data_IF_105244086697
#
_entry.id   IF_105244086697
#
_cell.length_a   1.000
_cell.length_b   1.000
_cell.length_c   1.000
_cell.angle_alpha   90.00
_cell.angle_beta   90.00
_cell.angle_gamma   90.00
#
_symmetry.space_group_name_H-M   'P 1'
#
loop_
_entity.id
_entity.type
_entity.pdbx_description
1 polymer ?
#
# COMPACT_ATOMS: atom_id res chain seq x y z
N UNK A 1 9.36 2.01 -4.39
CA UNK A 1 9.80 3.02 -4.11
C UNK A 1 9.29 3.68 -2.58
N UNK A 2 9.67 4.71 -1.60
CA UNK A 2 9.10 4.74 -0.45
C UNK A 2 8.43 6.11 -0.73
N UNK A 3 7.09 5.87 0.50
CA UNK A 3 6.06 6.92 0.24
C UNK A 3 5.39 7.15 1.58
N UNK A 4 5.44 8.48 2.06
CA UNK A 4 4.61 9.18 3.10
C UNK A 4 3.04 8.46 2.95
N UNK A 5 2.68 8.20 4.38
CA UNK A 5 1.13 7.92 4.42
C UNK A 5 0.95 8.76 5.65
N UNK A 6 -0.75 8.23 6.06
CA UNK A 6 -1.16 8.74 7.03
C UNK A 6 -0.74 8.69 7.97
N UNK A 7 0.29 7.48 8.74
CA UNK A 7 1.03 7.25 9.72
C UNK A 7 2.30 6.93 10.13
N UNK A 8 2.78 6.23 8.87
CA UNK A 8 4.08 5.77 8.72
C UNK A 8 4.53 6.07 7.54
N UNK A 9 5.65 5.64 6.65
CA UNK A 9 6.46 5.92 5.57
C UNK A 9 5.89 4.25 5.05
N UNK A 10 5.74 3.89 4.34
CA UNK A 10 5.48 2.42 3.38
C UNK A 10 6.41 2.94 2.27
N UNK A 11 6.27 1.26 1.81
CA UNK A 11 7.20 0.88 0.86
C UNK A 11 6.15 0.64 -0.07
N UNK A 12 6.24 0.82 -1.70
CA UNK A 12 5.23 0.51 -2.32
C UNK A 12 5.61 0.13 -3.86
N UNK A 13 5.08 -0.42 -4.63
CA UNK A 13 5.35 -1.11 -5.80
C UNK A 13 3.77 -1.11 -6.77
N UNK A 14 3.92 -1.95 -7.70
CA UNK A 14 2.65 -2.20 -8.64
C UNK A 14 2.60 -3.92 -8.49
N UNK A 15 1.33 -3.81 -8.27
CA UNK A 15 0.74 -4.84 -7.39
C UNK A 15 0.56 -5.90 -8.75
N UNK A 16 0.44 -5.53 -9.87
CA UNK A 16 0.42 -6.48 -11.09
C UNK A 16 2.08 -7.32 -11.92
N UNK A 17 3.01 -6.65 -10.84
CA UNK A 17 4.49 -7.06 -11.02
C UNK A 17 4.65 -7.64 -10.10
N UNK A 18 4.29 -9.45 -10.21
CA UNK A 18 5.03 -10.10 -9.40
C UNK A 18 6.42 -9.94 -8.92
N UNK A 19 7.46 -9.55 -9.38
CA UNK A 19 9.12 -9.61 -9.91
C UNK A 19 8.77 -8.13 -8.92
N UNK A 20 8.14 -7.65 -8.97
CA UNK A 20 8.50 -6.29 -8.59
C UNK A 20 8.01 -6.29 -6.47
N UNK A 21 6.70 -7.03 -6.43
CA UNK A 21 6.29 -7.73 -5.08
C UNK A 21 7.39 -8.54 -4.42
N UNK A 22 8.20 -9.09 -5.03
CA UNK A 22 8.97 -10.09 -4.68
C UNK A 22 10.51 -9.50 -4.26
N UNK A 23 10.83 -8.42 -4.68
CA UNK A 23 11.82 -7.67 -5.08
C UNK A 23 11.36 -6.54 -3.23
N UNK A 24 10.34 -6.30 -3.15
CA UNK A 24 9.88 -5.44 -2.09
C UNK A 24 9.60 -6.45 -1.15
N UNK A 25 9.28 -7.72 -1.33
CA UNK A 25 9.42 -8.60 0.46
C UNK A 25 10.76 -8.82 0.83
N UNK A 26 12.16 -9.14 -0.42
CA UNK A 26 13.00 -9.16 -0.26
C UNK A 26 14.18 -8.16 0.14
N UNK A 27 13.64 -7.11 0.19
CA UNK A 27 14.16 -5.60 0.48
C UNK A 27 13.76 -5.85 2.22
N UNK A 28 12.38 -5.83 2.32
CA UNK A 28 12.19 -6.22 3.77
C UNK A 28 12.82 -7.07 4.75
N UNK A 29 13.36 -8.45 3.90
CA UNK A 29 12.94 -9.36 4.77
C UNK A 29 12.17 -9.97 5.22
N UNK A 30 10.72 -9.47 4.76
CA UNK A 30 9.33 -9.97 5.49
C UNK A 30 8.92 -11.39 3.93
N UNK A 31 8.36 -12.52 5.39
CA UNK A 31 8.22 -13.82 4.44
C UNK A 31 6.43 -13.51 3.93
N UNK A 32 6.85 -14.04 2.56
CA UNK A 32 5.49 -14.13 1.73
C UNK A 32 4.34 -14.38 2.33
N UNK A 33 4.43 -14.90 3.27
CA UNK A 33 3.32 -15.57 3.76
C UNK A 33 2.57 -14.99 4.95
N UNK A 34 2.96 -13.69 5.18
CA UNK A 34 1.91 -12.36 5.81
C UNK A 34 1.47 -11.47 4.90
N UNK A 35 1.37 -11.44 3.75
CA UNK A 35 0.69 -11.08 2.72
C UNK A 35 1.14 -9.75 2.91
N UNK A 36 0.62 -8.78 1.98
CA UNK A 36 0.38 -7.13 1.46
C UNK A 36 -1.20 -6.67 1.74
N UNK A 37 -0.80 -5.16 1.57
CA UNK A 37 -2.10 -4.93 1.92
C UNK A 37 -1.93 -3.88 0.08
N UNK A 38 -3.52 -3.80 -0.56
CA UNK A 38 -3.47 -3.06 -2.05
C UNK A 38 -4.24 -1.80 -1.33
N UNK A 39 -3.19 -1.27 -2.10
CA UNK A 39 -3.83 0.58 -2.03
C UNK A 39 -4.63 1.42 -3.28
N UNK A 40 -5.28 1.81 -3.20
CA UNK A 40 -6.15 2.89 -4.23
C UNK A 40 -6.51 4.00 -3.96
N UNK A 41 -6.37 4.55 -5.08
CA UNK A 41 -7.11 6.44 -4.55
C UNK A 41 -8.60 6.00 -4.81
N UNK A 42 -9.30 5.16 -5.32
CA UNK A 42 -10.91 4.82 -6.05
C UNK A 42 -11.34 3.55 -5.31
N UNK A 43 -12.39 3.07 -4.83
CA UNK A 43 -12.73 1.70 -4.88
C UNK A 43 -13.16 0.99 -5.81
N UNK A 44 -13.32 1.76 -6.88
CA UNK A 44 -13.89 1.35 -8.27
C UNK A 44 -12.74 0.16 -8.96
N UNK A 45 -11.48 0.92 -8.72
CA UNK A 45 -10.41 -0.07 -8.94
C UNK A 45 -10.23 -1.43 -8.46
N UNK A 46 -10.45 -1.76 -7.46
CA UNK A 46 -10.38 -3.09 -6.75
C UNK A 46 -11.55 -3.85 -7.56
N UNK A 47 -12.69 -3.34 -8.30
CA UNK A 47 -13.51 -4.25 -9.07
C UNK A 47 -13.12 -5.54 -9.54
N UNK A 48 -11.81 -5.44 -10.33
CA UNK A 48 -11.40 -6.35 -11.10
C UNK A 48 -10.85 -7.51 -9.73
N UNK A 49 -10.49 -7.70 -8.85
CA UNK A 49 -9.76 -8.00 -8.27
C UNK A 49 -10.64 -9.01 -7.20
N UNK A 50 -12.07 -7.95 -6.68
CA UNK A 50 -12.51 -8.32 -5.54
C UNK A 50 -14.30 -8.80 -6.12
N UNK A 51 -14.62 -8.65 -7.29
CA UNK A 51 -16.25 -9.20 -7.69
C UNK A 51 -16.49 -7.89 -6.60
N UNK A 52 -18.27 -8.61 -6.70
CA UNK A 52 -19.56 -7.63 -6.21
C UNK A 52 -19.01 -7.93 -4.97
N UNK A 53 -19.27 -5.85 -4.26
CA UNK A 53 -19.16 -5.91 -2.74
C UNK A 53 -20.44 -5.81 -2.05
N UNK A 54 -20.69 -6.40 -0.87
CA UNK A 54 -21.47 -6.08 -0.37
C UNK A 54 -21.79 -4.39 -0.09
N UNK A 55 -22.76 -3.52 -0.10
CA UNK A 55 -23.22 -2.35 0.15
C UNK A 55 -22.22 -1.79 1.40
N UNK A 56 -22.16 -2.73 2.57
CA UNK A 56 -21.79 -2.25 4.02
C UNK A 56 -20.32 -2.06 3.73
N UNK A 57 -19.58 -3.12 3.23
CA UNK A 57 -18.12 -2.89 3.12
C UNK A 57 -17.87 -1.89 2.13
N UNK A 58 -18.23 -1.47 1.41
CA UNK A 58 -17.71 -0.36 0.42
C UNK A 58 -18.45 0.79 1.27
N UNK A 59 -19.44 1.18 2.05
CA UNK A 59 -19.32 2.41 3.18
C UNK A 59 -18.34 2.52 3.82
N UNK A 60 -17.86 1.66 4.88
CA UNK A 60 -16.64 1.23 5.77
C UNK A 60 -15.51 1.65 5.30
N UNK A 61 -15.05 1.42 3.23
CA UNK A 61 -14.05 1.78 2.70
C UNK A 61 -13.81 3.03 2.56
N UNK A 62 -15.02 3.51 2.40
CA UNK A 62 -15.80 4.93 1.90
C UNK A 62 -15.38 6.00 2.88
N UNK A 63 -15.77 5.70 4.41
CA UNK A 63 -15.48 5.87 5.32
C UNK A 63 -13.73 6.41 6.06
N UNK A 64 -13.08 6.00 5.29
CA UNK A 64 -12.01 6.49 5.29
C UNK A 64 -11.16 7.70 5.51
N UNK A 65 -10.60 8.34 6.31
CA UNK A 65 -9.53 9.38 6.14
C UNK A 65 -8.79 9.64 6.60
N UNK A 66 -7.75 10.86 6.60
CA UNK A 66 -6.46 11.00 6.63
C UNK A 66 -6.45 10.85 8.46
N UNK A 67 -7.32 11.33 9.06
CA UNK A 67 -7.13 11.19 10.65
C UNK A 67 -7.82 9.48 10.49
N UNK A 68 -8.66 8.66 10.18
CA UNK A 68 -9.06 7.52 10.30
C UNK A 68 -8.94 6.71 9.35
N UNK A 69 -7.73 6.43 8.84
CA UNK A 69 -7.30 5.29 8.00
C UNK A 69 -7.67 3.83 7.78
N UNK A 70 -8.70 3.60 7.06
CA UNK A 70 -9.38 2.00 7.36
C UNK A 70 -8.89 1.30 6.20
N UNK A 71 -8.11 -0.06 6.49
CA UNK A 71 -8.43 -1.08 6.04
C UNK A 71 -9.15 -2.33 6.00
N UNK A 72 -9.69 -3.19 5.16
CA UNK A 72 -10.40 -3.94 5.24
C UNK A 72 -10.01 -5.29 4.51
N UNK A 73 -10.49 -6.51 5.71
CA UNK A 73 -10.45 -7.36 5.09
C UNK A 73 -11.26 -7.81 3.82
N UNK A 74 -10.95 -8.49 2.93
CA UNK A 74 -12.28 -8.62 1.93
C UNK A 74 -12.03 -9.78 1.22
N UNK A 75 -12.84 -10.50 0.65
CA UNK A 75 -12.49 -12.00 0.08
C UNK A 75 -12.26 -11.47 -1.59
N UNK A 76 -11.71 -12.07 -2.43
CA UNK A 76 -10.93 -11.79 -4.02
C UNK A 76 -11.39 -12.75 -4.26
N UNK A 77 -11.25 -12.57 -5.84
CA UNK A 77 -12.20 -13.45 -7.19
C UNK A 77 -11.32 -15.05 -7.07
N UNK A 78 -10.54 -14.93 -6.72
CA UNK A 78 -9.27 -16.12 -6.85
C UNK A 78 -7.91 -15.44 -7.99
N UNK A 79 -7.80 -14.32 -8.54
CA UNK A 79 -7.05 -13.72 -9.18
C UNK A 79 -5.61 -13.42 -9.01
N UNK A 80 -5.72 -13.07 -7.60
CA UNK A 80 -4.57 -12.65 -6.90
C UNK A 80 -3.74 -13.34 -7.03
N UNK A 81 -2.50 -12.94 -6.62
CA UNK A 81 -1.21 -14.15 -6.45
C UNK A 81 -0.50 -13.66 -5.14
N UNK A 82 -0.61 -15.13 -5.31
CA UNK A 82 0.09 -15.92 -3.67
C UNK A 82 0.97 -14.71 -2.89
N UNK A 83 1.50 -14.26 -3.72
CA UNK A 83 2.75 -13.60 -3.22
C UNK A 83 1.99 -12.07 -2.47
N UNK A 84 1.17 -11.61 -2.99
CA UNK A 84 0.18 -10.52 -2.19
C UNK A 84 -0.66 -11.09 -0.74
N UNK A 85 -1.34 -12.20 -1.54
CA UNK A 85 -2.12 -13.00 -0.57
C UNK A 85 -1.41 -13.50 0.71
N UNK A 86 -0.27 -14.36 0.53
CA UNK A 86 0.17 -14.76 1.57
C UNK A 86 -0.43 -16.37 1.69
N UNK A 87 -1.02 -16.87 3.59
CA UNK A 87 -1.55 -17.45 3.67
C UNK A 87 -3.06 -17.05 4.00
N UNK A 88 -3.49 -15.80 3.36
CA UNK A 88 -4.59 -15.49 3.72
C UNK A 88 -5.66 -15.65 2.80
N UNK A 89 -6.81 -15.93 3.42
CA UNK A 89 -8.19 -16.50 2.51
C UNK A 89 -8.67 -15.00 2.38
N UNK A 90 -8.06 -14.02 2.80
CA UNK A 90 -8.94 -12.64 2.40
C UNK A 90 -7.38 -11.52 1.96
N UNK A 91 -7.91 -10.43 1.23
CA UNK A 91 -6.77 -9.37 0.88
C UNK A 91 -7.33 -8.52 1.46
N UNK A 92 -6.06 -7.59 2.43
CA UNK A 92 -5.94 -6.75 2.75
C UNK A 92 -6.16 -5.29 1.82
N UNK A 93 -6.92 -4.33 2.08
CA UNK A 93 -7.33 -3.00 1.43
C UNK A 93 -7.20 -1.65 1.65
N UNK A 94 -7.17 -0.84 0.90
CA UNK A 94 -6.97 0.27 1.81
C UNK A 94 -7.24 1.45 0.12
N UNK A 95 -8.74 2.09 0.42
CA UNK A 95 -8.49 3.55 -0.38
C UNK A 95 -7.89 4.60 0.56
N UNK A 96 -6.34 5.05 -0.28
CA UNK A 96 -5.62 5.57 0.45
C UNK A 96 -5.95 7.31 0.17
N UNK A 97 -6.23 8.25 1.21
CA UNK A 97 -6.48 9.43 1.82
C UNK A 97 -5.64 10.80 1.62
N UNK A 98 -4.27 10.04 2.11
CA UNK A 98 -3.18 11.28 2.54
C UNK A 98 -3.10 11.88 0.86
N UNK A 99 -2.23 12.69 0.68
CA UNK A 99 -2.89 13.20 -0.74
C UNK A 99 -1.33 13.27 -1.49
N UNK A 100 -0.43 13.11 -1.06
CA UNK A 100 0.69 12.46 -1.58
C UNK A 100 1.06 10.81 -2.71
N UNK A 101 0.33 10.46 -1.65
CA UNK A 101 0.29 8.65 -1.93
C UNK A 101 -1.13 8.15 -2.44
N UNK A 102 -2.01 9.65 -2.24
CA UNK A 102 -3.67 9.65 -3.26
C UNK A 102 -2.88 9.68 -4.64
N UNK A 103 -2.42 10.80 -4.79
CA UNK A 103 -2.15 11.65 -6.13
C UNK A 103 -0.93 10.11 -7.01
N UNK A 104 -0.18 9.56 -6.36
CA UNK A 104 0.28 8.67 -6.83
C UNK A 104 -0.42 7.10 -7.22
N UNK A 105 -1.64 6.83 -7.02
CA UNK A 105 -2.37 5.89 -7.10
C UNK A 105 -2.93 6.63 -7.78
N UNK A 106 -3.33 8.05 -8.14
CA UNK A 106 -4.32 8.63 -8.94
C UNK A 106 -3.63 8.21 -10.44
N UNK A 107 -2.22 8.88 -10.31
CA UNK A 107 -1.57 8.98 -11.48
C UNK A 107 -1.13 7.73 -12.12
N UNK A 108 -0.68 6.60 -11.44
CA UNK A 108 -0.47 5.55 -11.52
C UNK A 108 -1.56 4.89 -12.51
N UNK A 109 -3.10 4.92 -11.82
CA UNK A 109 -4.05 4.23 -12.78
C UNK A 109 -4.64 2.83 -12.11
N UNK A 110 -3.49 1.92 -11.52
CA UNK A 110 -3.75 0.96 -11.21
C UNK A 110 -3.83 0.43 -9.66
N UNK A 111 -3.58 -0.89 -9.26
CA UNK A 111 -3.37 -1.03 -8.03
C UNK A 111 -2.08 -1.19 -8.00
N UNK A 112 -1.40 -0.42 -6.12
CA UNK A 112 0.03 -0.55 -5.67
C UNK A 112 -0.06 -1.85 -4.40
N UNK A 113 0.95 -2.21 -4.23
CA UNK A 113 0.79 -3.08 -3.11
C UNK A 113 1.88 -1.84 -1.86
N UNK A 114 1.36 -2.07 -0.65
CA UNK A 114 1.60 -1.50 0.31
C UNK A 114 1.89 -1.95 1.36
N UNK A 115 3.15 -1.67 2.42
CA UNK A 115 3.77 -2.05 3.65
C UNK A 115 4.44 -1.08 4.49
N UNK A 116 4.53 -1.16 5.66
CA UNK A 116 5.12 -0.45 6.56
C UNK A 116 7.02 -0.02 6.10
N UNK A 117 7.84 0.96 6.04
CA UNK A 117 8.53 1.16 5.68
C UNK A 117 9.74 0.85 7.36
N UNK A 118 10.06 -0.61 6.98
CA UNK A 118 10.39 -0.96 8.01
C UNK A 118 11.42 -2.41 7.59
N UNK A 119 12.85 -2.83 7.37
CA UNK A 119 13.22 -4.13 7.47
C UNK A 119 12.22 -4.94 8.92
N UNK A 120 11.86 -6.30 8.80
CA UNK A 120 11.13 -7.41 8.63
C UNK A 120 12.00 -7.18 10.79
N UNK A 121 11.01 -6.86 11.89
CA UNK A 121 11.14 -6.80 12.87
C UNK A 121 11.95 -5.51 13.59
N UNK A 122 11.83 -4.37 12.79
CA UNK A 122 12.54 -3.31 13.56
C UNK A 122 10.76 -2.14 13.42
N UNK A 123 11.40 -0.99 13.96
CA UNK A 123 9.91 -0.09 14.22
C UNK A 123 9.54 0.98 12.59
N UNK A 124 8.42 0.87 12.20
CA UNK A 124 8.25 1.54 11.04
C UNK A 124 8.71 3.20 10.65
N UNK A 125 9.52 3.81 9.87
CA UNK A 125 10.24 4.65 9.84
C UNK A 125 8.90 5.75 9.40
N UNK A 126 9.35 6.59 10.30
CA UNK A 126 8.21 8.31 10.51
C UNK A 126 8.89 9.06 9.80
N UNK A 127 9.89 9.13 9.16
CA UNK A 127 10.63 10.28 8.33
C UNK A 127 11.40 9.78 7.17
N UNK A 128 11.65 10.06 6.47
CA UNK A 128 12.27 9.90 5.27
C UNK A 128 13.66 9.97 5.36
N UNK A 129 14.54 10.68 6.49
CA UNK A 129 16.05 10.15 6.72
C UNK A 129 15.81 8.66 7.57
N UNK A 130 14.79 8.23 8.13
CA UNK A 130 15.10 6.92 8.52
C UNK A 130 14.67 5.79 7.20
N UNK A 131 13.80 6.14 6.36
CA UNK A 131 13.58 5.19 5.36
C UNK A 131 15.18 5.08 4.62
N UNK A 132 15.79 6.28 4.30
CA UNK A 132 16.88 6.06 3.76
C UNK A 132 17.89 5.27 4.88
N UNK A 133 17.89 5.47 6.11
CA UNK A 133 18.81 5.06 7.13
C UNK A 133 18.55 3.42 6.53
N UNK A 134 17.51 2.77 6.47
CA UNK A 134 16.54 1.31 6.59
C UNK A 134 17.55 0.97 5.14
N UNK A 135 17.24 1.92 3.84
CA UNK A 135 16.80 1.16 2.66
C UNK A 135 17.69 2.35 1.66
N UNK A 136 18.48 2.81 1.75
CA UNK A 136 19.28 3.94 0.96
C UNK A 136 19.24 3.01 -0.26
N UNK A 137 20.08 2.34 -0.37
CA UNK A 137 20.84 1.72 -2.24
C UNK A 137 19.80 0.86 -2.38
N UNK A 138 18.20 0.40 -1.89
CA UNK A 138 17.35 -0.32 -2.10
C UNK A 138 16.41 0.06 -3.14
N UNK A 139 15.97 1.53 -2.59
CA UNK A 139 14.90 2.03 -3.40
C UNK A 139 15.05 2.72 -4.35
N UNK A 140 14.58 2.81 -5.40
CA UNK A 140 14.32 3.33 -6.24
C UNK A 140 13.91 4.77 -6.58
N UNK A 141 12.84 5.10 -5.68
CA UNK A 141 12.08 6.51 -6.23
C UNK A 141 11.84 6.19 -4.65
N UNK A 142 11.89 8.03 -4.20
CA UNK A 142 11.18 8.52 -2.90
C UNK A 142 10.09 9.89 -3.53
N UNK A 143 9.11 9.37 -2.80
CA UNK A 143 7.80 9.91 -2.98
C UNK A 143 8.68 11.56 -1.66
N UNK A 144 8.27 12.89 -1.83
CA UNK A 144 8.76 13.57 -1.07
C UNK A 144 7.25 13.77 0.06
N UNK A 145 7.52 13.86 0.90
CA UNK A 145 6.22 14.52 1.84
C UNK A 145 6.37 16.20 1.63
N UNK A 146 5.33 16.46 0.96
CA UNK A 146 4.09 17.90 0.46
C UNK A 146 4.60 18.28 1.89
N UNK A 147 5.11 19.64 2.30
CA UNK A 147 4.93 20.26 3.26
C UNK A 147 3.22 21.00 2.60
N UNK A 148 2.35 21.48 3.94
CA UNK A 148 1.39 21.46 3.75
C UNK A 148 1.52 23.77 3.15
N UNK A 149 0.97 23.94 2.28
CA UNK A 149 1.38 25.07 1.31
C UNK A 149 2.06 25.18 0.17
N UNK A 150 2.65 24.25 -0.43
CA UNK A 150 3.47 23.55 -1.55
C UNK A 150 2.59 23.21 -2.29
N UNK A 151 1.29 22.93 -2.90
CA UNK A 151 0.80 22.73 -4.18
C UNK A 151 0.72 24.71 -5.24
N UNK A 152 1.25 24.10 -5.57
CA UNK A 152 1.58 25.33 -7.17
C UNK A 152 0.70 24.49 -7.98
#
# INVERSE_FOLDING_TARGET
MAVPTESVWGLSCDANNEMSVRRLLSIKGRPASKGLILITDQIERLKSILGPFPRRTRLIIESSSVDHPITCLVPHNGELSKVILGENEKVAVRVIKHPPARALCAHFGGLLVSTSANPNGQPAARSESKVMEYFLNAIDLFLPEVLEGQIV
#
